data_IF_483234884467
#
_entry.id   IF_483234884467
#
_cell.length_a   1.000
_cell.length_b   1.000
_cell.length_c   1.000
_cell.angle_alpha   90.00
_cell.angle_beta   90.00
_cell.angle_gamma   90.00
#
_symmetry.space_group_name_H-M   'P 1'
#
loop_
_entity.id
_entity.type
_entity.pdbx_description
1 polymer ?
#
# COMPACT_ATOMS: atom_id res chain seq x y z
N UNK A 1 -9.71 -16.42 7.98
CA UNK A 1 -8.62 -16.78 6.82
C UNK A 1 -8.31 -18.16 6.76
N UNK A 2 -9.51 -19.01 6.21
CA UNK A 2 -9.69 -20.38 5.75
C UNK A 2 -9.68 -20.39 4.62
N UNK A 3 -9.59 -19.03 3.76
CA UNK A 3 -10.08 -19.32 2.04
C UNK A 3 -9.03 -18.93 1.11
N UNK A 4 -7.56 -18.86 1.94
CA UNK A 4 -6.61 -18.91 1.06
C UNK A 4 -5.74 -20.33 1.00
N UNK A 5 -5.68 -20.52 -0.55
CA UNK A 5 -5.18 -21.83 -0.98
C UNK A 5 -3.36 -21.49 -0.79
N UNK A 6 -2.99 -21.96 0.69
CA UNK A 6 -1.53 -21.59 0.65
C UNK A 6 -0.86 -22.69 0.65
N UNK A 7 0.32 -22.18 -0.63
CA UNK A 7 1.67 -23.12 -0.77
C UNK A 7 2.74 -23.34 0.02
N UNK A 8 2.00 -22.79 2.45
CA UNK A 8 2.79 -22.95 2.99
C UNK A 8 2.45 -24.13 3.35
N UNK A 9 3.50 -25.32 4.04
CA UNK A 9 3.04 -25.82 4.68
C UNK A 9 2.62 -25.63 6.20
N UNK A 10 1.72 -26.38 7.03
CA UNK A 10 1.08 -25.99 8.45
C UNK A 10 2.28 -25.10 9.57
N UNK A 11 3.00 -25.52 9.76
CA UNK A 11 4.17 -25.09 10.36
C UNK A 11 4.79 -23.42 10.27
N UNK A 12 4.84 -23.36 8.65
CA UNK A 12 5.35 -21.92 8.01
C UNK A 12 3.92 -21.33 8.11
N UNK A 13 2.67 -21.62 7.68
CA UNK A 13 1.78 -21.40 7.99
C UNK A 13 0.93 -20.67 9.32
N UNK A 14 1.45 -21.39 10.48
CA UNK A 14 1.39 -20.88 11.88
C UNK A 14 2.51 -19.71 12.09
N UNK A 15 3.38 -19.89 11.78
CA UNK A 15 4.33 -18.77 12.13
C UNK A 15 3.72 -17.57 11.10
N UNK A 16 3.53 -17.49 10.31
CA UNK A 16 2.85 -16.20 9.57
C UNK A 16 1.67 -15.56 10.18
N UNK A 17 1.02 -16.68 10.72
CA UNK A 17 -0.37 -16.28 11.65
C UNK A 17 0.27 -15.44 12.60
N UNK A 18 1.09 -16.34 13.81
CA UNK A 18 1.77 -15.57 14.93
C UNK A 18 2.27 -14.50 14.95
N UNK A 19 2.75 -14.10 13.72
CA UNK A 19 4.04 -13.00 13.33
C UNK A 19 2.41 -11.94 12.70
N UNK A 20 1.76 -12.25 12.17
CA UNK A 20 0.52 -11.05 11.60
C UNK A 20 -0.02 -10.86 12.80
N UNK A 21 -0.63 -11.58 13.77
CA UNK A 21 -1.48 -11.16 15.51
C UNK A 21 -0.38 -10.63 16.03
N UNK A 22 0.90 -11.06 15.98
CA UNK A 22 1.22 -10.36 17.19
C UNK A 22 1.79 -8.77 16.85
N UNK A 23 2.17 -8.83 15.71
CA UNK A 23 2.00 -7.21 14.59
C UNK A 23 0.98 -6.50 15.17
N UNK A 24 -0.48 -7.09 15.22
CA UNK A 24 -1.55 -6.16 15.02
C UNK A 24 -1.61 -5.76 16.66
N UNK A 25 -1.29 -7.23 17.55
CA UNK A 25 -1.68 -6.74 18.84
C UNK A 25 -0.61 -5.49 19.60
N UNK A 26 0.36 -5.61 19.17
CA UNK A 26 1.74 -5.08 20.40
C UNK A 26 1.73 -3.47 19.89
N UNK A 27 1.81 -2.67 21.02
CA UNK A 27 1.77 -1.82 21.28
C UNK A 27 3.09 -0.98 21.09
N UNK A 28 3.79 -1.82 21.28
CA UNK A 28 6.15 -1.87 20.99
C UNK A 28 6.33 -0.91 19.93
N UNK A 29 6.91 0.04 20.14
CA UNK A 29 7.88 1.08 19.06
C UNK A 29 8.23 0.47 18.52
N UNK A 30 9.19 -0.65 18.46
CA UNK A 30 9.72 -1.56 17.42
C UNK A 30 9.53 -2.49 17.62
N UNK A 31 8.76 -3.65 16.35
CA UNK A 31 8.67 -4.45 16.25
C UNK A 31 9.41 -5.79 15.80
N UNK A 32 9.88 -6.33 16.55
CA UNK A 32 11.36 -7.05 16.37
C UNK A 32 10.64 -8.75 16.63
N UNK A 33 11.08 -9.81 15.92
CA UNK A 33 10.58 -11.48 15.78
C UNK A 33 10.55 -11.55 17.99
N UNK A 34 12.25 -10.77 18.46
CA UNK A 34 11.85 -11.41 19.92
C UNK A 34 11.01 -10.41 20.76
N UNK A 35 10.41 -9.40 20.40
CA UNK A 35 9.29 -8.97 20.91
C UNK A 35 8.26 -9.06 20.38
N UNK A 36 7.82 -9.40 19.20
CA UNK A 36 6.66 -10.00 19.08
C UNK A 36 5.99 -11.88 19.70
N UNK A 37 7.21 -12.63 19.76
CA UNK A 37 7.33 -13.46 20.35
C UNK A 37 6.53 -13.73 21.96
N UNK A 38 7.02 -12.86 22.59
CA UNK A 38 6.79 -12.46 24.14
C UNK A 38 5.64 -12.48 24.09
N UNK A 39 4.45 -12.00 23.15
CA UNK A 39 2.94 -11.64 23.40
C UNK A 39 2.03 -12.87 23.07
N UNK A 40 2.74 -13.61 22.54
CA UNK A 40 2.27 -15.11 22.08
C UNK A 40 2.40 -15.98 23.20
N UNK A 41 1.15 -16.43 23.61
CA UNK A 41 1.40 -17.69 24.75
C UNK A 41 1.55 -18.70 23.37
N UNK A 42 2.67 -20.72 24.45
CA UNK A 42 3.24 -21.08 24.01
C UNK A 42 3.65 -20.84 22.61
N UNK A 43 4.27 -19.86 22.39
CA UNK A 43 5.28 -19.73 20.88
C UNK A 43 6.72 -20.67 21.00
N UNK A 44 6.66 -21.21 20.21
CA UNK A 44 7.86 -21.67 19.97
C UNK A 44 9.16 -20.75 20.14
N UNK A 45 10.14 -21.37 20.56
CA UNK A 45 11.52 -20.23 20.49
C UNK A 45 11.78 -19.17 19.86
N UNK A 46 11.90 -17.89 19.98
CA UNK A 46 11.69 -16.41 19.19
C UNK A 46 12.68 -17.04 18.13
N UNK A 47 13.61 -17.80 18.02
CA UNK A 47 14.93 -18.06 16.51
C UNK A 47 14.04 -18.97 15.63
N UNK A 48 12.70 -19.62 15.86
CA UNK A 48 12.08 -20.41 14.62
C UNK A 48 11.40 -19.39 13.97
N UNK A 49 10.89 -18.29 14.77
CA UNK A 49 9.87 -17.17 14.12
C UNK A 49 10.99 -16.61 13.17
N UNK A 50 12.38 -16.23 13.55
CA UNK A 50 13.57 -15.70 12.64
C UNK A 50 13.65 -16.57 11.49
N UNK A 51 14.01 -18.18 12.01
CA UNK A 51 14.73 -18.83 10.78
C UNK A 51 13.45 -19.42 9.48
N UNK A 52 12.61 -19.09 10.38
CA UNK A 52 11.31 -18.82 9.14
C UNK A 52 11.07 -17.72 8.55
N UNK A 53 11.61 -16.69 8.48
CA UNK A 53 11.97 -15.69 7.90
C UNK A 53 13.10 -15.75 6.86
N UNK A 54 14.53 -16.10 7.11
CA UNK A 54 15.84 -16.37 6.86
C UNK A 54 16.02 -17.64 6.03
N UNK A 55 15.79 -19.08 6.42
CA UNK A 55 16.21 -20.42 5.59
C UNK A 55 15.16 -20.95 5.51
N UNK A 56 13.88 -21.04 5.75
CA UNK A 56 12.80 -21.64 5.60
C UNK A 56 12.54 -21.17 3.91
N UNK A 57 12.43 -22.37 3.44
CA UNK A 57 12.05 -22.45 1.60
C UNK A 57 11.02 -21.45 1.18
N UNK A 58 10.04 -21.18 1.37
CA UNK A 58 8.97 -20.30 0.63
C UNK A 58 9.02 -19.02 0.66
N UNK A 59 8.60 -18.40 -0.26
CA UNK A 59 8.60 -17.12 -0.76
C UNK A 59 7.64 -15.84 -0.27
N UNK A 60 8.05 -14.95 -0.55
CA UNK A 60 6.69 -13.84 -0.13
C UNK A 60 5.85 -13.61 -1.38
N UNK A 61 6.21 -14.53 -2.60
CA UNK A 61 5.43 -14.75 -3.40
C UNK A 61 3.98 -16.04 -3.55
N UNK A 62 4.23 -16.81 -2.00
CA UNK A 62 3.38 -17.53 -1.75
C UNK A 62 2.70 -17.25 -0.72
N UNK A 63 2.53 -15.94 -0.58
CA UNK A 63 1.61 -15.26 0.42
C UNK A 63 1.11 -14.36 -0.59
N UNK A 64 1.74 -13.14 -1.17
CA UNK A 64 1.38 -12.62 -2.14
C UNK A 64 -0.15 -12.82 -3.18
N UNK A 65 0.37 -13.70 -4.01
CA UNK A 65 -0.80 -14.62 -4.88
C UNK A 65 -2.03 -14.95 -4.22
N UNK A 66 -1.94 -15.82 -2.96
CA UNK A 66 -3.14 -15.64 -2.15
C UNK A 66 -4.05 -14.80 -1.58
N UNK A 67 -3.22 -14.07 -1.58
CA UNK A 67 -3.51 -12.40 -1.13
C UNK A 67 -4.97 -11.92 -2.08
N UNK A 68 -3.55 -11.43 -3.06
CA UNK A 68 -4.37 -11.31 -3.87
C UNK A 68 -5.86 -11.87 -4.39
N UNK A 69 -5.76 -13.10 -4.82
CA UNK A 69 -7.33 -13.69 -5.51
C UNK A 69 -7.49 -13.68 -3.98
N UNK A 70 -7.63 -13.78 -3.14
CA UNK A 70 -8.90 -13.56 -1.89
C UNK A 70 -9.32 -12.26 -1.89
N UNK A 71 -8.60 -11.29 -2.17
CA UNK A 71 -9.17 -9.66 -1.83
C UNK A 71 -10.04 -9.63 -3.40
N UNK A 72 -9.17 -9.98 -4.64
CA UNK A 72 -9.78 -9.75 -5.69
C UNK A 72 -11.08 -10.60 -5.55
N UNK A 73 -11.32 -12.03 -5.02
CA UNK A 73 -12.52 -12.26 -5.70
C UNK A 73 -13.07 -11.57 -4.56
N UNK A 74 -13.18 -11.15 -3.09
CA UNK A 74 -13.87 -10.52 -2.49
C UNK A 74 -14.27 -9.29 -2.67
N UNK A 75 -13.67 -8.87 -3.96
CA UNK A 75 -14.37 -7.54 -4.58
C UNK A 75 -15.01 -8.03 -5.36
N UNK A 76 -15.24 -8.95 -6.62
CA UNK A 76 -15.72 -9.40 -7.55
C UNK A 76 -17.01 -9.68 -6.47
N UNK A 77 -17.11 -10.44 -5.90
CA UNK A 77 -18.32 -11.27 -5.19
C UNK A 77 -18.97 -10.09 -4.77
N UNK A 78 -18.75 -8.68 -3.82
CA UNK A 78 -19.10 -7.20 -3.63
C UNK A 78 -20.19 -6.39 -4.79
N UNK A 79 -19.03 -7.05 -5.89
CA UNK A 79 -19.48 -5.92 -7.27
C UNK A 79 -21.27 -6.70 -7.56
N UNK A 80 -21.15 -8.17 -7.86
CA UNK A 80 -22.31 -8.32 -7.50
C UNK A 80 -23.83 -8.43 -6.92
N UNK A 81 -23.29 -8.21 -5.54
CA UNK A 81 -24.18 -8.05 -4.45
C UNK A 81 -24.29 -6.65 -4.77
N UNK A 82 -23.59 -5.61 -4.93
CA UNK A 82 -23.57 -4.24 -4.45
C UNK A 82 -24.31 -3.45 -5.34
N UNK A 83 -24.49 -4.50 -6.84
CA UNK A 83 -24.38 -3.79 -7.94
C UNK A 83 -23.66 -2.62 -8.55
N UNK A 84 -22.23 -2.50 -8.33
CA UNK A 84 -21.19 -1.78 -8.36
C UNK A 84 -19.86 -2.24 -9.63
N UNK A 85 -20.06 -1.79 -10.41
CA UNK A 85 -19.17 -1.71 -11.36
C UNK A 85 -17.92 -1.36 -11.46
N UNK A 86 -17.84 -0.20 -11.07
CA UNK A 86 -16.41 0.92 -11.07
C UNK A 86 -15.05 0.69 -10.15
N UNK A 87 -14.34 0.10 -10.55
CA UNK A 87 -12.89 -0.72 -9.95
C UNK A 87 -11.97 0.97 -9.95
N UNK A 88 -11.53 1.20 -8.88
CA UNK A 88 -10.03 2.46 -8.31
C UNK A 88 -9.43 1.74 -8.11
N UNK A 89 -8.16 1.56 -9.14
CA UNK A 89 -6.57 1.46 -8.56
C UNK A 89 -6.01 2.29 -8.58
N UNK A 90 -5.48 2.67 -7.31
CA UNK A 90 -4.76 3.66 -7.20
C UNK A 90 -3.03 3.37 -7.05
N UNK A 91 -2.25 3.68 -7.26
CA UNK A 91 -0.70 3.36 -7.43
C UNK A 91 0.53 4.50 -6.94
N UNK A 92 1.14 3.74 -5.43
CA UNK A 92 1.99 4.88 -5.33
C UNK A 92 3.40 4.33 -4.54
N UNK A 93 4.30 4.70 -3.87
CA UNK A 93 5.38 3.91 -3.39
C UNK A 93 5.66 4.82 -1.98
N UNK A 94 5.76 4.04 -1.57
CA UNK A 94 6.47 4.41 0.17
C UNK A 94 7.61 4.46 0.65
N UNK A 95 8.39 5.20 0.96
CA UNK A 95 9.91 4.69 2.44
C UNK A 95 9.55 4.45 3.25
N UNK A 96 10.29 3.45 3.56
CA UNK A 96 10.77 2.53 5.19
C UNK A 96 11.43 3.17 5.83
N UNK A 97 11.27 4.48 6.55
CA UNK A 97 12.71 5.01 7.17
C UNK A 97 13.44 4.21 8.32
N UNK A 98 14.76 3.75 8.13
CA UNK A 98 16.02 2.71 8.75
C UNK A 98 16.81 4.07 9.40
N UNK A 99 17.05 3.57 10.43
CA UNK A 99 18.41 4.04 11.38
C UNK A 99 19.69 4.69 10.41
N UNK A 100 20.61 5.89 10.28
CA UNK A 100 20.87 5.99 9.82
C UNK A 100 22.62 5.27 9.74
N UNK A 101 22.62 4.36 10.80
CA UNK A 101 23.79 3.53 11.42
C UNK A 101 23.72 1.83 10.44
N UNK A 102 22.46 1.82 9.92
CA UNK A 102 21.52 0.18 9.40
C UNK A 102 22.48 0.65 8.14
N UNK A 103 23.61 -0.67 8.40
CA UNK A 103 24.21 -1.10 7.17
C UNK A 103 24.33 -2.03 6.39
N UNK A 104 23.70 -3.10 7.05
CA UNK A 104 23.86 -4.93 6.67
C UNK A 104 22.55 -5.36 5.96
N UNK A 105 21.70 -4.50 6.00
CA UNK A 105 20.10 -5.05 5.20
C UNK A 105 20.66 -4.75 4.13
N UNK A 106 20.33 -6.43 3.35
CA UNK A 106 20.73 -6.34 1.72
C UNK A 106 19.27 -4.86 1.06
N UNK A 107 18.14 -5.02 2.03
CA UNK A 107 17.07 -4.29 0.89
C UNK A 107 16.88 -2.43 1.38
N UNK A 108 18.40 -2.44 2.24
CA UNK A 108 18.30 -1.08 3.07
C UNK A 108 19.24 -0.14 2.58
N UNK A 109 19.20 0.70 1.81
CA UNK A 109 19.62 1.91 1.31
C UNK A 109 19.46 3.26 1.18
N UNK A 110 20.12 4.19 0.62
CA UNK A 110 20.13 6.06 0.82
C UNK A 110 19.13 5.87 -0.62
N UNK A 111 17.93 6.45 -0.21
CA UNK A 111 16.58 7.14 -1.13
C UNK A 111 16.59 8.64 -1.35
N UNK A 112 16.70 9.03 -2.57
CA UNK A 112 16.11 10.65 -2.62
C UNK A 112 14.25 10.89 -1.76
N UNK A 113 14.78 11.85 -0.35
CA UNK A 113 13.68 11.79 0.14
C UNK A 113 12.84 13.12 -0.47
N UNK A 114 12.13 13.25 -1.24
CA UNK A 114 11.26 14.39 -1.97
C UNK A 114 10.68 15.28 -0.67
N UNK A 115 10.01 14.66 0.08
CA UNK A 115 9.53 15.49 1.22
C UNK A 115 10.54 15.83 1.99
N UNK A 116 11.22 15.96 2.53
CA UNK A 116 12.18 16.31 3.64
C UNK A 116 13.47 17.15 2.78
N UNK A 117 13.35 16.87 0.96
CA UNK A 117 13.99 17.98 0.28
C UNK A 117 12.97 19.34 0.04
N UNK A 118 12.14 19.14 0.11
CA UNK A 118 11.43 20.25 0.23
C UNK A 118 11.39 21.94 0.88
N UNK A 119 12.11 22.76 -0.11
CA UNK A 119 12.72 23.88 0.39
C UNK A 119 13.98 24.25 0.32
N UNK A 120 15.06 23.13 0.66
CA UNK A 120 16.18 23.10 1.06
C UNK A 120 16.64 22.97 -0.63
N UNK A 121 18.25 23.70 -0.27
CA UNK A 121 18.84 24.12 -1.94
C UNK A 121 19.53 22.61 -2.17
N UNK A 122 20.50 21.47 -1.07
CA UNK A 122 20.59 20.11 -1.50
C UNK A 122 19.55 19.09 -1.19
N UNK A 123 19.83 18.15 -1.90
CA UNK A 123 18.66 16.77 -1.79
C UNK A 123 18.83 16.25 -0.92
N UNK A 124 17.45 16.26 0.23
CA UNK A 124 17.92 15.18 1.34
C UNK A 124 18.11 13.64 1.01
N UNK A 125 18.87 12.74 1.67
CA UNK A 125 18.42 11.36 0.99
C UNK A 125 18.23 10.63 2.82
N UNK A 126 17.38 9.80 3.00
CA UNK A 126 16.82 8.64 4.24
C UNK A 126 17.35 7.41 3.71
N UNK A 127 18.39 6.82 4.49
CA UNK A 127 18.33 5.42 4.65
C UNK A 127 16.94 4.45 4.53
N UNK A 128 16.88 3.44 4.07
CA UNK A 128 15.42 2.62 4.20
C UNK A 128 15.08 2.40 2.95
N UNK A 129 14.14 1.30 3.45
CA UNK A 129 13.60 0.44 2.46
C UNK A 129 12.45 1.30 0.88
N UNK A 130 12.36 1.15 0.10
CA UNK A 130 11.28 1.88 -0.53
C UNK A 130 10.19 0.30 -1.19
N UNK A 131 8.93 0.63 -1.21
CA UNK A 131 8.07 -0.46 -1.49
C UNK A 131 6.98 0.30 -3.03
N UNK A 132 6.49 -0.28 -3.55
CA UNK A 132 5.77 -0.11 -4.20
C UNK A 132 4.00 -0.86 -4.17
N UNK A 133 3.26 -0.54 -3.97
CA UNK A 133 1.85 -0.77 -3.82
C UNK A 133 0.83 -0.19 -4.94
N UNK A 134 0.31 -1.41 -5.08
CA UNK A 134 -1.08 -1.53 -5.57
C UNK A 134 -2.55 -1.26 -4.64
N UNK A 135 -3.69 -0.66 -4.36
CA UNK A 135 -4.63 -0.55 -3.74
C UNK A 135 -6.03 -0.63 -4.74
N UNK A 136 -7.01 -1.92 -4.21
CA UNK A 136 -8.36 -1.21 -4.68
C UNK A 136 -9.17 -1.03 -3.89
N UNK A 137 -10.15 -0.40 -4.51
CA UNK A 137 -11.27 0.06 -4.07
C UNK A 137 -12.58 0.09 -4.99
N UNK A 138 -13.51 -0.79 -4.26
CA UNK A 138 -15.00 -0.99 -5.13
C UNK A 138 -16.11 -0.59 -3.99
N UNK A 139 -16.84 0.91 -4.25
CA UNK A 139 -17.63 1.35 -3.23
C UNK A 139 -16.89 1.32 -2.44
N UNK A 140 -17.89 1.02 -0.97
CA UNK A 140 -17.13 0.67 0.39
C UNK A 140 -15.77 0.15 0.85
N UNK A 141 -15.65 -0.73 -0.29
CA UNK A 141 -14.59 -1.94 0.20
C UNK A 141 -13.57 -1.54 -0.53
N UNK A 142 -12.13 -1.96 0.10
CA UNK A 142 -10.87 -2.03 -0.14
C UNK A 142 -10.10 -2.73 0.59
N UNK A 143 -8.78 -2.77 -0.69
CA UNK A 143 -7.55 -3.82 -0.07
C UNK A 143 -6.46 -3.07 -0.51
N UNK A 144 -4.88 -3.05 -0.04
CA UNK A 144 -3.95 -3.43 -0.31
C UNK A 144 -3.51 -4.87 -0.84
N UNK A 145 -3.94 -4.33 -2.08
CA UNK A 145 -3.90 -5.73 -3.03
C UNK A 145 -2.52 -6.51 -3.67
N UNK A 146 -1.98 -5.54 -4.06
CA UNK A 146 -0.40 -6.12 -4.28
C UNK A 146 0.71 -4.74 -4.06
N UNK A 147 1.83 -5.61 -3.68
CA UNK A 147 2.78 -4.85 -3.45
C UNK A 147 4.66 -5.31 -3.78
N UNK A 148 5.57 -4.40 -3.85
CA UNK A 148 6.60 -4.70 -4.85
C UNK A 148 8.36 -4.20 -4.14
N UNK A 149 8.97 -5.08 -3.35
CA UNK A 149 10.25 -4.14 -3.04
C UNK A 149 10.75 -3.42 -4.02
N UNK A 150 11.45 -2.35 -3.93
CA UNK A 150 12.27 -1.93 -5.01
C UNK A 150 13.90 -1.77 -4.31
N UNK A 151 14.72 -2.08 -5.27
CA UNK A 151 15.90 -1.53 -5.00
C UNK A 151 16.60 -1.26 -6.26
N UNK A 152 17.66 -0.11 -5.38
CA UNK A 152 18.37 0.93 -6.88
C UNK A 152 19.09 -0.44 -7.49
N UNK A 153 19.18 -0.08 -9.09
CA UNK A 153 20.24 -1.18 -9.92
C UNK A 153 21.81 -1.17 -9.29
N UNK A 154 22.59 0.16 -8.52
CA UNK A 154 23.65 -0.08 -8.11
C UNK A 154 23.32 -1.51 -6.73
N UNK A 155 22.71 -1.46 -6.13
CA UNK A 155 22.37 -1.94 -5.15
C UNK A 155 22.32 -3.73 -5.75
N UNK A 156 21.26 -4.15 -6.68
CA UNK A 156 21.15 -5.21 -7.48
C UNK A 156 22.54 -5.73 -8.13
N UNK A 157 23.32 -4.99 -8.51
CA UNK A 157 24.40 -5.11 -9.24
C UNK A 157 25.33 -5.40 -7.95
N UNK A 158 26.03 -4.75 -6.93
CA UNK A 158 26.27 -5.27 -5.40
C UNK A 158 26.14 -6.25 -5.03
N UNK A 159 24.72 -6.95 -5.16
CA UNK A 159 24.61 -8.36 -4.16
C UNK A 159 24.75 -9.22 -5.46
N UNK A 160 24.51 -8.99 -6.34
CA UNK A 160 24.81 -10.11 -7.85
C UNK A 160 26.18 -10.37 -7.74
N UNK A 161 27.33 -9.54 -7.22
CA UNK A 161 28.49 -10.11 -6.62
C UNK A 161 28.31 -11.52 -6.55
N UNK A 162 27.87 -11.25 -5.36
CA UNK A 162 27.78 -12.65 -4.10
C UNK A 162 27.12 -13.95 -4.70
N UNK A 163 25.86 -13.65 -5.54
CA UNK A 163 24.90 -14.35 -5.80
C UNK A 163 25.43 -15.56 -6.94
N UNK A 164 25.18 -16.84 -6.53
CA UNK A 164 25.23 -17.86 -8.24
C UNK A 164 24.02 -17.37 -8.76
N UNK A 165 24.54 -17.61 -10.24
CA UNK A 165 24.10 -17.01 -11.59
C UNK A 165 22.56 -17.07 -11.48
N UNK A 166 21.88 -18.28 -11.09
CA UNK A 166 20.65 -18.47 -10.79
C UNK A 166 20.05 -18.19 -9.64
N UNK A 167 20.60 -17.29 -8.40
CA UNK A 167 19.88 -16.67 -7.79
C UNK A 167 19.92 -15.46 -7.92
N UNK A 168 20.64 -14.80 -9.00
CA UNK A 168 20.49 -13.29 -9.30
C UNK A 168 19.47 -12.48 -9.42
N UNK A 169 19.46 -11.18 -8.65
CA UNK A 169 18.43 -10.39 -9.01
C UNK A 169 18.53 -9.71 -10.08
N UNK A 170 17.05 -9.65 -10.47
CA UNK A 170 16.94 -8.52 -12.20
C UNK A 170 16.67 -7.22 -11.09
N UNK A 171 17.06 -6.10 -11.98
CA UNK A 171 17.08 -4.94 -11.73
C UNK A 171 15.85 -4.27 -12.64
N UNK A 172 14.62 -3.92 -11.73
CA UNK A 172 13.42 -3.37 -12.32
C UNK A 172 13.06 -2.00 -12.03
N UNK A 173 13.01 -0.94 -12.69
CA UNK A 173 12.27 0.05 -12.17
C UNK A 173 10.93 0.25 -11.43
N UNK A 174 10.74 1.60 -11.14
CA UNK A 174 9.65 1.17 -10.07
C UNK A 174 8.32 1.27 -11.22
N UNK A 175 8.19 2.12 -12.18
CA UNK A 175 7.18 1.90 -13.40
C UNK A 175 7.20 0.90 -13.83
N UNK A 176 8.50 -0.09 -14.07
CA UNK A 176 8.04 -1.63 -14.58
C UNK A 176 7.36 -2.52 -13.53
N UNK A 177 8.06 -2.33 -12.34
CA UNK A 177 7.16 -2.72 -11.19
C UNK A 177 5.61 -2.27 -11.18
N UNK A 178 5.70 -1.42 -11.28
CA UNK A 178 4.17 -0.68 -11.11
C UNK A 178 2.81 -1.32 -12.01
N UNK A 179 3.68 -1.84 -13.46
CA UNK A 179 3.23 -2.15 -14.62
C UNK A 179 2.63 -3.77 -14.57
N UNK A 180 4.03 -4.58 -13.82
CA UNK A 180 3.59 -5.93 -13.67
C UNK A 180 2.45 -6.33 -12.58
N UNK A 181 2.86 -5.44 -11.73
CA UNK A 181 1.24 -5.28 -10.85
C UNK A 181 0.19 -5.57 -11.50
N UNK A 182 0.01 -4.10 -12.10
CA UNK A 182 -1.42 -3.78 -13.19
C UNK A 182 -1.50 -5.11 -14.16
N UNK A 183 -0.71 -5.53 -14.81
CA UNK A 183 -0.72 -6.87 -15.51
C UNK A 183 -1.29 -7.73 -14.78
N UNK A 184 -0.81 -8.15 -13.63
CA UNK A 184 -1.47 -9.23 -12.83
C UNK A 184 -2.80 -8.92 -12.22
N UNK A 185 -3.28 -7.55 -12.30
CA UNK A 185 -4.67 -7.44 -12.14
C UNK A 185 -5.53 -7.94 -13.32
N UNK A 186 -4.88 -7.92 -14.24
CA UNK A 186 -5.93 -8.02 -15.97
C UNK A 186 -6.90 -9.46 -15.96
N UNK A 187 -5.73 -10.28 -14.94
CA UNK A 187 -6.35 -11.77 -14.64
C UNK A 187 -8.10 -11.79 -14.04
N UNK A 188 -8.32 -10.81 -12.91
CA UNK A 188 -8.99 -10.94 -11.76
C UNK A 188 -9.77 -9.80 -12.14
N UNK A 189 -9.52 -9.06 -13.20
CA UNK A 189 -10.74 -7.70 -13.50
C UNK A 189 -11.87 -8.66 -14.55
N UNK A 190 -12.97 -8.46 -14.21
CA UNK A 190 -14.09 -9.14 -15.29
C UNK A 190 -14.56 -7.73 -16.27
N UNK A 191 -14.90 -8.13 -17.75
CA UNK A 191 -15.16 -6.85 -18.53
C UNK A 191 -15.61 -5.98 -18.37
N UNK A 192 -16.72 -6.27 -17.42
CA UNK A 192 -17.54 -5.43 -16.87
C UNK A 192 -17.44 -4.34 -16.34
N UNK A 193 -16.14 -4.66 -15.39
CA UNK A 193 -15.70 -3.20 -14.97
C UNK A 193 -15.09 -2.07 -15.69
N UNK A 194 -15.81 -0.92 -15.15
CA UNK A 194 -14.69 0.04 -16.00
C UNK A 194 -14.06 0.50 -14.76
N UNK A 195 -13.00 0.32 -15.45
CA UNK A 195 -11.48 0.74 -14.44
C UNK A 195 -11.04 2.16 -14.54
N UNK A 196 -10.75 2.77 -13.19
CA UNK A 196 -9.94 4.10 -13.29
C UNK A 196 -8.58 3.80 -12.27
N UNK A 197 -7.34 3.85 -13.34
CA UNK A 197 -5.66 4.12 -12.47
C UNK A 197 -5.54 5.45 -11.97
N UNK A 198 -5.13 5.62 -10.40
CA UNK A 198 -5.09 6.38 -9.95
C UNK A 198 -3.66 6.73 -9.40
N UNK A 199 -2.84 7.98 -9.88
CA UNK A 199 -1.72 7.61 -9.42
C UNK A 199 -0.82 9.09 -9.37
N UNK A 200 0.11 9.71 -8.91
CA UNK A 200 0.97 11.03 -8.75
C UNK A 200 1.44 11.22 -10.36
N UNK A 201 1.96 12.59 -10.39
CA UNK A 201 2.76 13.20 -11.26
C UNK A 201 4.45 12.33 -11.64
N UNK A 202 4.89 11.26 -10.74
CA UNK A 202 5.75 10.57 -10.90
C UNK A 202 5.88 9.26 -11.78
N UNK A 203 4.50 8.61 -11.84
CA UNK A 203 4.24 7.84 -12.36
C UNK A 203 3.71 7.89 -13.69
N UNK A 204 3.38 9.20 -14.14
CA UNK A 204 2.76 9.92 -15.15
C UNK A 204 3.74 9.50 -16.47
N UNK A 205 4.06 8.33 -16.99
CA UNK A 205 4.84 8.14 -17.62
C UNK A 205 4.11 7.91 -19.23
N UNK A 206 4.42 8.23 -20.49
CA UNK A 206 3.72 7.74 -21.31
C UNK A 206 3.62 6.16 -21.49
N UNK A 207 4.41 5.31 -21.14
CA UNK A 207 4.65 3.92 -21.21
C UNK A 207 3.47 3.33 -20.30
N UNK A 208 3.09 3.72 -19.38
CA UNK A 208 2.00 3.45 -18.75
C UNK A 208 0.57 3.80 -18.68
N UNK A 209 0.22 5.05 -19.36
CA UNK A 209 -0.51 5.73 -20.14
C UNK A 209 -1.34 4.83 -21.17
N UNK A 210 -0.07 4.14 -21.80
CA UNK A 210 -0.34 3.67 -23.09
C UNK A 210 -0.76 2.40 -22.48
N UNK A 211 0.11 1.69 -21.64
CA UNK A 211 -0.49 0.16 -20.69
C UNK A 211 -1.49 0.45 -20.61
N UNK A 212 -1.78 1.01 -19.82
CA UNK A 212 -3.69 1.29 -19.06
C UNK A 212 -4.50 1.22 -20.32
N UNK A 213 -4.52 2.27 -21.05
CA UNK A 213 -5.51 2.03 -22.56
C UNK A 213 -5.66 0.99 -23.79
N UNK A 214 -4.62 0.21 -23.25
CA UNK A 214 -4.40 -1.35 -23.85
C UNK A 214 -4.84 -2.17 -23.74
N UNK A 215 -5.33 -2.14 -22.14
CA UNK A 215 -6.07 -2.68 -21.42
C UNK A 215 -7.52 -2.44 -21.23
N UNK A 216 -7.99 -1.19 -21.53
CA UNK A 216 -9.00 -0.83 -21.91
C UNK A 216 -9.70 0.34 -20.73
N UNK A 217 -8.46 0.66 -19.67
CA UNK A 217 -8.55 1.39 -18.43
C UNK A 217 -8.22 2.65 -18.77
N UNK A 218 -8.67 3.72 -17.66
CA UNK A 218 -8.50 4.78 -17.67
C UNK A 218 -8.16 5.72 -16.74
N UNK A 219 -7.51 6.36 -17.38
CA UNK A 219 -6.38 6.86 -16.20
C UNK A 219 -6.43 8.50 -15.81
N UNK A 220 -6.36 8.41 -14.47
CA UNK A 220 -6.52 9.96 -13.60
C UNK A 220 -5.57 10.42 -12.79
N UNK A 221 -4.46 10.79 -13.34
CA UNK A 221 -3.22 11.41 -12.56
C UNK A 221 -2.79 12.82 -12.55
N UNK A 222 -2.02 12.98 -11.50
CA UNK A 222 -1.23 14.45 -11.33
C UNK A 222 -0.30 14.44 -12.82
N UNK A 223 0.14 15.98 -13.16
CA UNK A 223 0.76 15.81 -14.41
C UNK A 223 2.10 17.04 -13.47
N UNK A 224 3.42 16.85 -13.83
CA UNK A 224 4.54 17.89 -13.82
C UNK A 224 4.15 18.80 -14.53
N UNK A 225 4.30 20.45 -14.58
CA UNK A 225 3.85 21.37 -15.23
C UNK A 225 4.60 21.72 -16.38
N UNK A 226 6.17 20.92 -16.78
CA UNK A 226 7.19 20.98 -17.38
C UNK A 226 6.22 19.47 -18.46
N UNK A 227 5.54 19.54 -18.79
CA UNK A 227 4.49 17.83 -19.57
C UNK A 227 3.94 19.37 -21.10
N UNK A 228 4.08 19.00 -22.10
CA UNK A 228 3.37 19.47 -23.06
C UNK A 228 2.36 19.13 -23.47
N UNK A 229 1.16 19.77 -23.61
CA UNK A 229 0.08 19.30 -24.34
C UNK A 229 0.14 20.41 -25.70
N UNK A 230 -0.65 19.78 -26.84
CA UNK A 230 -0.24 20.50 -28.10
C UNK A 230 1.36 20.67 -27.99
N UNK A 231 1.31 22.33 -28.63
CA UNK A 231 2.27 23.12 -28.46
C UNK A 231 2.88 23.24 -27.64
N UNK A 232 2.50 23.41 -26.21
CA UNK A 232 2.64 24.48 -25.64
C UNK A 232 3.18 23.40 -24.08
N UNK A 233 4.33 24.07 -22.57
CA UNK A 233 4.31 23.51 -21.62
C UNK A 233 3.20 23.44 -20.89
N UNK A 234 2.52 23.01 -19.83
CA UNK A 234 1.32 22.82 -19.00
C UNK A 234 1.67 24.35 -17.84
N UNK A 235 2.77 24.73 -17.79
CA UNK A 235 3.05 26.00 -17.35
C UNK A 235 3.09 26.77 -18.04
N UNK A 236 2.47 27.41 -19.35
CA UNK A 236 2.28 27.92 -20.23
C UNK A 236 0.67 28.54 -20.07
N UNK A 237 -0.57 27.36 -20.12
CA UNK A 237 -1.18 27.42 -20.43
C UNK A 237 -2.57 27.99 -19.61
N UNK A 238 -2.25 28.37 -18.31
CA UNK A 238 -2.53 29.42 -17.38
C UNK A 238 -2.82 30.81 -17.69
N UNK A 239 -1.88 31.04 -18.77
CA UNK A 239 -1.99 32.45 -19.19
C UNK A 239 -2.36 32.49 -20.19
N UNK A 240 -2.01 31.67 -21.21
CA UNK A 240 -3.23 31.23 -22.94
C UNK A 240 -4.88 31.05 -22.22
N UNK A 241 -5.04 30.59 -21.24
CA UNK A 241 -6.67 30.40 -20.95
C UNK A 241 -7.02 31.88 -19.94
N UNK A 242 -6.09 32.88 -19.51
CA UNK A 242 -6.67 34.05 -18.55
C UNK A 242 -8.14 34.42 -18.89
N UNK A 243 -8.36 34.49 -20.48
CA UNK A 243 -10.12 34.87 -20.54
C UNK A 243 -11.16 33.88 -20.67
N UNK A 244 -10.80 32.66 -20.53
CA UNK A 244 -11.85 31.41 -20.02
C UNK A 244 -11.92 31.66 -18.68
N UNK A 245 -13.48 31.33 -18.39
CA UNK A 245 -13.80 31.58 -17.15
C UNK A 245 -13.45 30.28 -16.22
N UNK A 246 -13.04 30.23 -15.22
CA UNK A 246 -12.81 29.17 -14.08
C UNK A 246 -14.53 28.19 -13.53
N UNK A 247 -14.42 27.36 -13.49
CA UNK A 247 -15.53 26.24 -13.00
C UNK A 247 -15.02 26.06 -12.00
N UNK A 248 -16.01 26.14 -10.56
CA UNK A 248 -16.18 25.95 -9.11
C UNK A 248 -16.07 24.51 -9.22
N UNK A 249 -15.32 23.08 -8.74
CA UNK A 249 -15.43 22.14 -8.48
C UNK A 249 -15.25 21.97 -6.68
N UNK A 250 -16.51 21.91 -6.21
CA UNK A 250 -16.07 21.68 -4.80
C UNK A 250 -15.74 19.85 -4.42
N UNK A 251 -14.78 19.60 -3.06
CA UNK A 251 -14.12 18.54 -2.78
C UNK A 251 -14.17 18.41 -1.24
N UNK A 252 -14.75 17.08 -1.09
CA UNK A 252 -14.35 17.28 0.94
C UNK A 252 -13.18 16.91 1.11
N UNK A 253 -13.01 17.46 2.20
CA UNK A 253 -11.61 17.52 2.18
C UNK A 253 -11.18 16.36 4.15
N UNK A 254 -10.32 16.03 4.42
CA UNK A 254 -10.58 14.67 5.46
C UNK A 254 -10.97 15.40 6.57
N UNK A 255 -11.14 16.10 6.61
CA UNK A 255 -11.83 17.14 8.27
C UNK A 255 -13.29 17.37 7.89
N UNK A 256 -13.80 16.72 6.70
CA UNK A 256 -15.30 16.94 6.42
C UNK A 256 -16.11 17.88 5.84
N UNK A 257 -14.99 18.64 5.57
CA UNK A 257 -15.01 20.18 5.18
C UNK A 257 -14.94 20.55 3.50
N UNK A 258 -15.97 21.31 2.71
CA UNK A 258 -16.14 21.05 1.60
C UNK A 258 -14.73 22.37 1.18
N UNK A 259 -14.19 22.32 0.26
CA UNK A 259 -13.41 22.81 -0.22
C UNK A 259 -13.50 23.23 -1.96
N UNK A 260 -13.44 24.58 -2.23
CA UNK A 260 -13.78 24.69 -3.55
C UNK A 260 -12.51 25.27 -4.02
N UNK A 261 -12.06 24.49 -5.37
CA UNK A 261 -11.16 24.76 -6.50
C UNK A 261 -11.60 25.25 -7.49
N UNK A 262 -11.35 26.26 -8.37
CA UNK A 262 -11.08 26.51 -9.72
C UNK A 262 -10.61 25.97 -10.76
N UNK A 263 -10.87 25.74 -11.70
CA UNK A 263 -10.52 24.49 -12.57
C UNK A 263 -11.08 25.24 -14.01
N UNK A 264 -9.99 25.12 -14.72
CA UNK A 264 -10.19 25.42 -16.00
C UNK A 264 -9.97 23.60 -16.92
N UNK A 265 -10.49 23.63 -17.98
CA UNK A 265 -10.08 22.42 -18.97
C UNK A 265 -9.74 22.13 -19.95
N UNK A 266 -8.89 21.17 -20.52
CA UNK A 266 -7.67 21.25 -21.93
C UNK A 266 -8.21 20.20 -22.54
N UNK A 267 -8.60 20.27 -23.73
CA UNK A 267 -8.33 18.52 -24.07
C UNK A 267 -7.23 18.88 -25.22
N UNK A 268 -6.72 17.53 -25.78
CA UNK A 268 -5.75 17.84 -26.75
C UNK A 268 -4.74 16.39 -26.24
N UNK A 269 -3.69 16.39 -27.22
CA UNK A 269 -2.69 15.16 -27.23
C UNK A 269 -1.10 15.46 -26.41
N UNK A 270 -0.70 14.82 -25.35
CA UNK A 270 0.95 14.63 -24.89
C UNK A 270 1.62 14.80 -25.84
N UNK A 271 2.92 15.39 -25.74
CA UNK A 271 4.10 14.55 -26.33
C UNK A 271 4.32 13.34 -26.07
N UNK A 272 4.01 12.01 -27.40
CA UNK A 272 4.46 11.13 -27.27
C UNK A 272 2.99 10.02 -27.46
N UNK A 273 2.12 10.32 -26.94
CA UNK A 273 0.77 9.77 -27.48
C UNK A 273 0.91 9.65 -28.19
N UNK A 274 -0.90 8.98 -28.37
CA UNK A 274 -0.96 8.86 -29.91
C UNK A 274 -2.79 8.93 -29.59
N UNK A 275 -3.09 9.97 -28.30
CA UNK A 275 -4.24 9.61 -28.21
C UNK A 275 -4.92 10.99 -27.23
N UNK A 276 -6.24 11.29 -27.37
CA UNK A 276 -6.53 12.49 -26.85
C UNK A 276 -6.43 12.51 -24.98
N UNK A 277 -6.14 13.59 -24.59
CA UNK A 277 -6.83 13.44 -23.06
C UNK A 277 -7.23 14.57 -22.05
N UNK A 278 -7.83 15.03 -21.70
CA UNK A 278 -8.64 15.95 -20.66
C UNK A 278 -7.62 16.24 -19.86
N UNK A 279 -6.89 17.47 -19.54
CA UNK A 279 -6.41 18.22 -18.61
C UNK A 279 -6.89 19.15 -17.87
N UNK A 280 -7.10 18.81 -16.56
CA UNK A 280 -7.31 20.03 -15.90
C UNK A 280 -6.50 20.59 -14.93
N UNK A 281 -6.85 21.82 -15.20
CA UNK A 281 -5.45 23.18 -14.58
C UNK A 281 -6.30 23.64 -12.80
N UNK A 282 -6.19 22.78 -11.96
CA UNK A 282 -6.86 23.66 -10.71
C UNK A 282 -6.09 24.20 -9.93
N UNK A 283 -6.45 25.14 -9.07
CA UNK A 283 -6.24 26.52 -7.72
C UNK A 283 -7.25 26.48 -6.73
N UNK A 284 -7.04 26.44 -5.48
CA UNK A 284 -7.57 26.50 -4.13
C UNK A 284 -8.25 28.19 -4.17
N UNK A 285 -7.29 29.04 -5.25
CA UNK A 285 -7.86 30.03 -5.39
C UNK A 285 -7.46 31.20 -6.36
N UNK A 286 -7.99 31.98 -6.77
CA UNK A 286 -7.40 33.18 -8.07
C UNK A 286 -5.32 33.44 -7.60
N UNK A 287 -5.73 34.17 -6.32
CA UNK A 287 -4.14 34.49 -6.45
C UNK A 287 -2.75 33.35 -6.02
N UNK A 288 -3.34 31.86 -6.40
CA UNK A 288 -2.46 30.66 -6.35
C UNK A 288 -1.71 30.61 -7.68
N UNK A 289 -0.17 31.16 -7.51
CA UNK A 289 0.59 31.12 -8.50
C UNK A 289 1.10 29.52 -9.55
N UNK A 290 0.55 28.61 -8.45
CA UNK A 290 1.15 27.22 -8.67
C UNK A 290 0.14 26.48 -8.58
N UNK A 291 -0.75 26.37 -9.64
CA UNK A 291 -1.58 25.56 -10.10
C UNK A 291 -1.31 23.71 -10.66
N UNK A 292 -1.87 23.20 -9.86
CA UNK A 292 -1.84 21.46 -10.22
C UNK A 292 -2.47 21.19 -11.24
N UNK A 293 -1.66 20.42 -12.11
CA UNK A 293 -2.60 19.69 -13.05
C UNK A 293 -2.73 18.32 -13.58
N UNK A 294 -3.94 17.96 -13.38
CA UNK A 294 -4.62 16.77 -13.58
C UNK A 294 -4.47 15.96 -15.00
N UNK A 295 -4.54 15.10 -15.22
CA UNK A 295 -4.95 14.07 -16.99
C UNK A 295 -6.09 13.25 -16.14
N UNK A 296 -7.04 13.30 -17.32
CA UNK A 296 -8.09 12.09 -17.33
C UNK A 296 -8.32 11.47 -18.77
N UNK A 297 -7.89 10.20 -18.79
CA UNK A 297 -8.43 9.61 -20.27
C UNK A 297 -9.68 9.15 -20.45
N UNK A 298 -10.29 9.42 -19.39
CA UNK A 298 -11.74 9.61 -19.80
C UNK A 298 -12.38 10.80 -20.49
N UNK A 299 -12.94 10.91 -21.47
CA UNK A 299 -13.03 12.26 -22.50
C UNK A 299 -14.59 12.81 -21.85
N UNK A 300 -15.27 11.44 -21.55
CA UNK A 300 -16.71 12.01 -21.13
C UNK A 300 -17.04 12.91 -19.41
N UNK A 301 -16.14 12.50 -18.81
CA UNK A 301 -16.09 12.71 -17.57
C UNK A 301 -15.85 14.97 -17.37
N UNK A 302 -16.46 14.78 -16.56
CA UNK A 302 -16.44 16.36 -16.17
C UNK A 302 -15.31 16.39 -15.25
N UNK A 303 -14.88 17.89 -15.16
CA UNK A 303 -14.18 18.41 -14.20
C UNK A 303 -15.09 18.00 -12.60
N UNK A 304 -15.96 18.28 -12.63
CA UNK A 304 -17.00 18.01 -11.41
C UNK A 304 -16.49 16.26 -11.11
N UNK A 305 -16.56 15.47 -11.95
CA UNK A 305 -16.29 14.14 -11.67
C UNK A 305 -15.09 13.41 -11.47
N UNK A 306 -14.03 14.50 -12.09
CA UNK A 306 -12.30 13.61 -12.84
C UNK A 306 -11.77 13.75 -11.00
N UNK A 307 -12.01 15.40 -10.32
CA UNK A 307 -11.15 15.31 -9.03
C UNK A 307 -11.77 15.15 -7.60
N UNK A 308 -12.92 14.42 -7.47
CA UNK A 308 -13.62 13.25 -6.71
C UNK A 308 -12.81 11.92 -7.21
N UNK A 309 -12.74 11.49 -8.20
CA UNK A 309 -12.36 10.47 -8.38
C UNK A 309 -10.60 10.63 -8.59
N UNK A 310 -10.14 11.33 -8.39
CA UNK A 310 -8.95 11.53 -8.28
C UNK A 310 -8.48 11.26 -6.44
N UNK A 311 -9.53 11.75 -5.60
CA UNK A 311 -9.12 11.69 -4.58
C UNK A 311 -9.69 10.68 -3.91
N UNK A 312 -9.96 9.87 -4.74
CA UNK A 312 -10.05 7.78 -4.41
C UNK A 312 -8.61 7.85 -3.99
N UNK A 313 -7.37 8.11 -4.32
CA UNK A 313 -6.07 7.97 -4.13
C UNK A 313 -5.63 8.03 -3.02
N UNK A 314 -5.91 8.94 -2.16
CA UNK A 314 -5.68 8.83 -0.97
C UNK A 314 -5.40 8.09 -0.01
N UNK A 315 -6.46 7.37 0.14
CA UNK A 315 -6.47 6.39 0.97
C UNK A 315 -5.46 5.07 1.15
N UNK A 316 -4.36 5.27 -0.14
CA UNK A 316 -3.33 4.01 -0.33
C UNK A 316 -1.99 5.14 0.71
N UNK A 317 -2.11 6.01 0.71
CA UNK A 317 -1.59 6.80 1.82
C UNK A 317 -1.44 6.51 3.25
N UNK A 318 -2.87 6.02 3.55
CA UNK A 318 -3.43 5.55 4.81
C UNK A 318 -2.94 4.38 4.78
N UNK A 319 -3.06 3.24 4.05
CA UNK A 319 -2.42 1.78 4.18
C UNK A 319 -0.89 2.22 4.58
N UNK A 320 -0.56 3.16 3.58
CA UNK A 320 1.15 3.32 4.18
C UNK A 320 1.54 3.68 5.20
N UNK A 321 0.83 4.53 5.83
CA UNK A 321 0.85 4.86 7.36
C UNK A 321 0.57 3.59 8.06
N UNK A 322 -0.29 2.96 7.92
CA UNK A 322 -1.01 1.86 8.87
C UNK A 322 0.53 0.87 8.69
N UNK A 323 0.57 0.40 8.05
CA UNK A 323 1.58 -0.23 7.80
C UNK A 323 3.23 -0.12 8.40
N UNK A 324 3.71 1.41 8.40
CA UNK A 324 4.73 1.74 9.02
C UNK A 324 4.66 1.99 10.45
N UNK A 325 3.60 2.58 10.77
CA UNK A 325 3.59 3.10 12.30
C UNK A 325 3.06 2.15 13.17
N UNK A 326 2.01 1.62 12.60
CA UNK A 326 0.95 0.42 13.05
C UNK A 326 1.54 -0.89 13.04
N UNK A 327 2.19 -1.40 11.95
CA UNK A 327 2.60 -2.88 11.81
C UNK A 327 3.81 -3.14 11.76
N UNK A 328 5.30 -2.27 11.72
CA UNK A 328 6.33 -1.80 12.17
C UNK A 328 6.95 -2.37 10.87
N UNK A 329 6.58 -2.05 9.58
CA UNK A 329 7.05 -2.34 8.08
C UNK A 329 8.50 -2.26 8.47
N UNK A 330 8.86 -1.31 8.55
CA UNK A 330 10.49 -0.95 8.83
C UNK A 330 11.18 -1.52 9.81
N UNK A 331 10.46 -2.08 10.72
CA UNK A 331 10.83 -2.21 11.99
C UNK A 331 12.25 -4.18 12.05
N UNK A 332 12.08 -4.76 10.75
CA UNK A 332 12.60 -6.02 10.64
C UNK A 332 14.78 -5.65 10.74
N UNK A 333 14.87 -6.91 11.08
CA UNK A 333 16.40 -6.89 11.56
C UNK A 333 16.83 -8.44 10.35
N UNK A 334 15.88 -9.04 9.87
CA UNK A 334 16.23 -9.88 8.86
C UNK A 334 17.25 -9.66 8.26
N UNK A 335 18.65 -10.05 7.40
CA UNK A 335 19.55 -9.32 6.57
C UNK A 335 19.48 -9.59 5.38
N UNK A 336 18.82 -10.70 4.88
CA UNK A 336 19.00 -10.90 3.21
C UNK A 336 17.92 -10.11 2.73
N UNK A 337 17.65 -9.97 0.98
CA UNK A 337 16.36 -9.75 0.94
C UNK A 337 15.23 -10.41 0.51
N UNK A 338 15.40 -11.23 0.63
CA UNK A 338 14.54 -12.46 0.29
C UNK A 338 13.47 -12.63 1.89
N UNK A 339 14.32 -13.01 2.89
CA UNK A 339 13.88 -12.37 3.97
C UNK A 339 13.20 -11.40 4.58
N UNK A 340 13.54 -9.80 3.92
CA UNK A 340 12.89 -8.84 3.84
C UNK A 340 11.87 -9.07 3.18
N UNK A 341 11.74 -9.12 2.03
CA UNK A 341 10.14 -9.58 1.10
C UNK A 341 9.25 -10.63 1.99
N UNK A 342 9.64 -11.77 2.61
CA UNK A 342 8.88 -11.85 3.65
C UNK A 342 8.30 -11.66 3.84
N UNK A 343 8.90 -10.61 5.50
CA UNK A 343 8.88 -9.77 6.67
C UNK A 343 7.47 -8.77 5.78
N UNK A 344 7.76 -8.26 4.81
CA UNK A 344 6.89 -7.30 4.34
C UNK A 344 5.48 -8.27 3.83
N UNK A 345 5.87 -9.78 3.49
CA UNK A 345 4.36 -10.28 3.16
C UNK A 345 3.41 -10.51 4.09
N UNK A 346 4.25 -11.03 5.37
CA UNK A 346 3.28 -11.00 6.71
C UNK A 346 2.98 -9.56 6.93
N UNK A 347 3.55 -8.27 7.30
CA UNK A 347 3.01 -6.86 7.38
C UNK A 347 1.66 -6.99 6.50
N UNK A 348 1.71 -6.84 5.08
CA UNK A 348 0.74 -7.09 4.24
C UNK A 348 -0.50 -8.44 4.50
N UNK A 349 -0.14 -9.49 5.11
CA UNK A 349 -1.19 -10.07 5.64
C UNK A 349 -1.80 -9.66 6.45
N UNK A 350 -0.91 -8.82 7.91
CA UNK A 350 -1.99 -8.62 8.69
C UNK A 350 -2.85 -7.36 7.95
N UNK A 351 -2.13 -6.35 7.09
CA UNK A 351 -3.16 -5.35 6.88
C UNK A 351 -4.38 -6.14 6.11
N UNK A 352 -4.28 -6.54 5.16
CA UNK A 352 -5.41 -7.22 4.20
C UNK A 352 -6.10 -8.07 5.38
N UNK A 353 -5.73 -8.61 6.01
CA UNK A 353 -6.37 -8.88 7.56
C UNK A 353 -7.53 -8.04 8.01
N UNK A 354 -7.09 -6.87 7.96
CA UNK A 354 -7.53 -5.94 9.37
C UNK A 354 -8.67 -4.85 8.08
N UNK A 355 -8.39 -5.08 6.59
CA UNK A 355 -9.29 -4.41 5.95
C UNK A 355 -10.35 -5.58 5.85
N UNK A 356 -10.26 -6.70 5.53
CA UNK A 356 -11.36 -7.76 5.28
C UNK A 356 -12.23 -7.45 6.89
N UNK A 357 -11.30 -7.46 7.90
CA UNK A 357 -12.32 -7.10 8.98
C UNK A 357 -13.15 -5.82 9.18
N UNK A 358 -12.71 -4.83 8.20
CA UNK A 358 -13.19 -3.77 8.43
C UNK A 358 -14.60 -3.24 7.37
N UNK A 359 -14.30 -3.87 5.77
CA UNK A 359 -15.17 -4.35 4.98
C UNK A 359 -16.27 -5.49 5.12
N UNK A 360 -16.30 -6.31 6.51
CA UNK A 360 -17.35 -6.90 6.98
C UNK A 360 -17.44 -6.76 8.22
N UNK A 361 -17.19 -5.72 8.92
CA UNK A 361 -17.75 -5.28 9.83
C UNK A 361 -19.69 -5.25 9.80
N UNK A 362 -19.98 -5.83 10.97
CA UNK A 362 -21.93 -5.44 10.67
C UNK A 362 -22.11 -4.15 11.15
N UNK A 363 -23.40 -3.34 10.30
CA UNK A 363 -24.03 -2.22 10.53
C UNK A 363 -23.77 -1.72 12.07
N UNK A 364 -24.11 -2.79 13.09
CA UNK A 364 -24.84 -2.55 14.31
C UNK A 364 -23.00 -2.41 14.79
N UNK A 365 -21.74 -2.60 14.71
CA UNK A 365 -20.43 -2.66 15.39
C UNK A 365 -20.09 -1.00 14.66
N UNK A 366 -19.61 -0.32 15.45
CA UNK A 366 -19.26 1.15 15.45
C UNK A 366 -17.91 0.71 14.83
N UNK A 367 -17.28 -0.10 14.20
CA UNK A 367 -15.84 -0.06 13.38
C UNK A 367 -16.42 0.79 12.03
N UNK A 368 -15.13 2.14 12.37
CA UNK A 368 -15.39 3.18 11.17
C UNK A 368 -14.47 2.97 10.02
N UNK A 369 -12.42 2.80 11.25
CA UNK A 369 -11.49 3.07 10.59
C UNK A 369 -10.74 1.66 10.98
N UNK A 370 -9.71 1.42 10.39
CA UNK A 370 -8.89 0.76 10.91
C UNK A 370 -8.41 0.64 12.44
N UNK A 371 -8.39 2.17 12.79
CA UNK A 371 -7.88 1.99 14.01
C UNK A 371 -8.86 1.56 14.80
N UNK A 372 -10.76 1.26 14.39
CA UNK A 372 -11.42 0.27 15.19
C UNK A 372 -11.16 -1.01 15.32
N UNK A 373 -10.93 -1.40 14.30
CA UNK A 373 -11.02 -2.62 13.81
C UNK A 373 -9.47 -3.21 14.53
N UNK A 374 -8.22 -2.53 15.25
CA UNK A 374 -7.10 -2.80 16.00
C UNK A 374 -7.30 -2.94 17.09
N UNK A 375 -8.04 -2.00 17.58
CA UNK A 375 -9.19 -1.98 19.31
C UNK A 375 -9.49 -3.38 19.51
N UNK A 376 -10.62 -3.55 18.65
CA UNK A 376 -11.30 -4.88 18.81
C UNK A 376 -10.38 -5.86 19.00
N UNK A 377 -9.51 -6.00 17.62
CA UNK A 377 -8.85 -7.43 17.41
C UNK A 377 -7.99 -7.25 19.34
N UNK A 378 -7.16 -6.03 19.85
CA UNK A 378 -6.67 -6.55 20.63
C UNK A 378 -7.52 -6.64 21.77
N UNK A 379 -8.86 -6.73 21.87
CA UNK A 379 -9.33 -6.58 23.36
C UNK A 379 -10.01 -8.36 22.95
N UNK A 380 -10.25 -8.66 22.00
CA UNK A 380 -10.58 -10.05 21.59
C UNK A 380 -8.96 -10.90 21.80
N UNK A 381 -8.12 -10.17 21.59
CA UNK A 381 -7.07 -11.00 21.52
C UNK A 381 -6.36 -10.73 23.50
N UNK A 382 -6.89 -10.14 24.45
CA UNK A 382 -6.34 -9.88 25.68
C UNK A 382 -7.82 -10.64 26.55
N UNK A 383 -8.88 -10.61 25.63
CA UNK A 383 -10.17 -11.89 26.50
C UNK A 383 -9.38 -12.91 25.84
N UNK A 384 -9.42 -13.78 25.30
CA UNK A 384 -9.21 -14.94 25.04
C UNK A 384 -7.81 -15.35 25.26
N UNK A 385 -6.76 -14.73 26.10
CA UNK A 385 -5.52 -15.24 27.40
C UNK A 385 -6.07 -14.69 28.29
N UNK A 386 -6.92 -14.38 29.11
CA UNK A 386 -7.81 -14.72 30.04
C UNK A 386 -8.43 -15.65 30.60
N UNK A 387 -9.15 -16.26 30.00
CA UNK A 387 -10.43 -17.07 29.59
C UNK A 387 -9.68 -18.30 29.36
N UNK A 388 -8.19 -18.48 28.71
CA UNK A 388 -6.81 -19.28 28.27
C UNK A 388 -6.61 -19.66 30.15
N UNK A 389 -6.22 -18.58 30.34
CA UNK A 389 -5.18 -17.93 31.61
C UNK A 389 -5.90 -19.02 32.85
N UNK A 390 -7.52 -18.32 33.16
CA UNK A 390 -8.73 -18.81 33.95
C UNK A 390 -8.98 -20.34 33.63
N UNK A 391 -9.47 -20.78 32.30
CA UNK A 391 -9.65 -22.41 32.21
C UNK A 391 -8.13 -23.07 32.63
N UNK A 392 -6.66 -22.89 32.50
CA UNK A 392 -5.87 -23.47 33.19
C UNK A 392 -5.16 -23.54 34.17
N UNK A 393 -5.98 -22.25 35.18
CA UNK A 393 -5.72 -22.45 36.47
C UNK A 393 -6.71 -22.97 37.18
N UNK A 394 -8.00 -23.25 36.79
CA UNK A 394 -9.21 -23.71 36.85
C UNK A 394 -8.43 -25.70 36.81
N UNK A 395 -8.21 -26.01 35.79
CA UNK A 395 -7.15 -27.56 35.73
C UNK A 395 -6.69 -27.76 36.47
N UNK A 396 -5.76 -26.95 36.83
CA UNK A 396 -4.29 -26.75 37.82
C UNK A 396 -4.52 -26.78 39.08
N UNK A 397 -5.29 -26.47 39.57
CA UNK A 397 -6.51 -25.93 40.97
C UNK A 397 -5.35 -25.19 41.33
N UNK A 398 -4.27 -24.37 40.89
CA UNK A 398 -3.06 -23.70 40.95
C UNK A 398 -2.91 -22.05 40.68
N UNK A 399 -2.84 -21.49 40.65
CA UNK A 399 -3.16 -20.04 39.74
C UNK A 399 -1.90 -19.54 39.18
N UNK A 400 -1.03 -20.30 40.24
CA UNK A 400 0.60 -19.39 40.41
C UNK A 400 1.66 -19.79 39.03
N UNK A 401 1.80 -21.21 38.63
CA UNK A 401 2.84 -21.52 37.31
C UNK A 401 2.04 -20.97 36.40
N UNK A 402 0.69 -20.65 36.26
CA UNK A 402 -0.38 -19.34 34.87
C UNK A 402 -0.03 -18.83 34.78
N UNK A 403 -0.28 -17.98 36.30
CA UNK A 403 0.46 -15.90 36.21
C UNK A 403 1.86 -16.23 35.67
N UNK A 404 3.31 -17.26 36.30
CA UNK A 404 4.31 -17.24 35.68
C UNK A 404 4.50 -17.43 34.52
N UNK A 405 3.52 -18.17 33.71
CA UNK A 405 3.49 -18.33 32.37
C UNK A 405 2.97 -17.00 31.64
N UNK A 406 2.00 -16.70 31.84
CA UNK A 406 1.20 -15.55 31.03
C UNK A 406 1.86 -13.78 31.68
N UNK A 407 2.55 -13.90 32.45
CA UNK A 407 3.41 -12.37 33.11
C UNK A 407 4.40 -12.32 32.47
N UNK A 408 5.22 -13.56 32.90
CA UNK A 408 6.89 -13.71 32.39
C UNK A 408 7.33 -13.42 30.91
N UNK A 409 6.23 -13.86 30.14
CA UNK A 409 6.49 -13.47 28.78
C UNK A 409 6.05 -12.17 28.54
N UNK A 410 5.67 -11.31 28.99
CA UNK A 410 5.49 -9.75 28.80
C UNK A 410 6.74 -9.07 29.13
N UNK A 411 8.22 -9.79 29.80
CA UNK A 411 9.33 -9.32 30.54
C UNK A 411 10.46 -9.34 29.24
#
# INVERSE_FOLDING_TARGET
MCGLHLRLTKPQWQHVLRIADALIVSEARHKTIASLYRLIVEAPDPSNGADSLRISPWTAEDLRAPVRHFTGADLVAYAHEAQEWTLYVSLDDSLGEKDKGTRHLEAVEYHHDHTKSQGKKNPYYTNGTVHIEVRLQLGVRSYAYDWRLYLREKTVRCLNRRRAPEQRLRFRKKTSLARDMLAGLQQLVPAEFRVYVLFDSWYASNRLLKFCRRQGWHVICALKSNRTLGEKKLSQWPHALRHQRYQRVQLSAADQRLRTYLVRTLRGTLTQLSFEVCVLISRPHHRDKHPKYFLCTDLALSAQQILPIYQKRWPIEVDNFYVKQHLGLADFRVQSYEATEKWFAVVFVALAFLQWRLNHAPAEERVRSLADVVRQHRYEHARTLLETACQEAARLADYVPVLQRFLYHST
#
